data_IF_100391297634
#
_entry.id   IF_100391297634
#
_cell.length_a   1.000
_cell.length_b   1.000
_cell.length_c   1.000
_cell.angle_alpha   90.00
_cell.angle_beta   90.00
_cell.angle_gamma   90.00
#
_symmetry.space_group_name_H-M   'P 1'
#
loop_
_entity.id
_entity.type
_entity.pdbx_description
1 polymer ?
#
# COMPACT_ATOMS: atom_id res chain seq x y z
N UNK A 1 8.08 6.35 -40.14
CA UNK A 1 7.84 7.32 -38.87
C UNK A 1 8.69 7.79 -38.02
N UNK A 2 7.88 8.87 -37.31
CA UNK A 2 8.60 10.13 -36.04
C UNK A 2 8.64 8.84 -34.75
N UNK A 3 9.80 9.21 -34.16
CA UNK A 3 10.22 8.51 -32.93
C UNK A 3 11.10 9.78 -32.57
N UNK A 4 10.26 9.97 -30.99
CA UNK A 4 10.82 10.99 -30.08
C UNK A 4 11.24 10.21 -29.10
N UNK A 5 12.33 10.63 -28.39
CA UNK A 5 12.99 9.62 -26.99
C UNK A 5 12.57 10.21 -26.17
N UNK A 6 11.65 10.40 -25.10
CA UNK A 6 11.48 11.03 -23.54
C UNK A 6 12.46 10.51 -22.71
N UNK A 7 13.50 11.68 -22.17
CA UNK A 7 14.40 11.31 -21.18
C UNK A 7 13.26 10.26 -20.06
N UNK A 8 14.32 9.42 -19.54
CA UNK A 8 13.45 9.12 -17.90
C UNK A 8 13.27 10.16 -17.47
N UNK A 9 12.49 10.47 -16.65
CA UNK A 9 11.79 11.06 -15.18
C UNK A 9 12.15 9.68 -14.26
N UNK A 10 12.99 10.36 -13.56
CA UNK A 10 13.24 9.77 -12.35
C UNK A 10 12.02 9.83 -11.64
N UNK A 11 11.24 9.32 -11.00
CA UNK A 11 10.43 9.53 -9.98
C UNK A 11 10.83 9.82 -8.42
N UNK A 12 10.47 11.36 -8.35
CA UNK A 12 10.99 11.83 -7.18
C UNK A 12 10.23 11.34 -6.30
N UNK A 13 10.31 10.46 -5.76
CA UNK A 13 10.03 9.66 -4.18
C UNK A 13 9.52 10.57 -3.23
N UNK A 14 9.16 12.62 -3.68
CA UNK A 14 9.05 13.18 -2.57
C UNK A 14 7.23 13.11 -2.17
N UNK A 15 7.23 13.15 -0.94
CA UNK A 15 5.64 13.10 -0.50
C UNK A 15 5.18 13.95 -1.34
N UNK A 16 3.69 14.02 -1.82
CA UNK A 16 3.32 15.11 -2.17
C UNK A 16 2.61 16.24 -1.11
N UNK A 17 3.14 17.38 -1.53
CA UNK A 17 2.34 18.57 -0.55
C UNK A 17 0.80 18.71 -0.57
N UNK A 18 0.20 17.73 0.20
CA UNK A 18 -1.51 17.00 -0.43
C UNK A 18 -2.06 17.29 1.52
N UNK A 19 -3.35 17.83 2.19
CA UNK A 19 -4.24 17.75 3.10
C UNK A 19 -4.64 15.88 3.21
N UNK A 20 -3.52 15.38 3.76
CA UNK A 20 -4.07 13.69 4.43
C UNK A 20 -4.60 13.46 5.37
N UNK A 21 -5.77 12.38 5.00
CA UNK A 21 -6.95 12.08 5.99
C UNK A 21 -6.12 12.15 6.83
N UNK A 22 -7.10 11.96 8.20
CA UNK A 22 -6.68 11.35 9.55
C UNK A 22 -7.16 10.40 9.47
N UNK A 23 -6.58 9.43 8.43
CA UNK A 23 -7.46 7.70 8.53
C UNK A 23 -8.07 6.84 10.00
N UNK A 24 -7.18 7.29 10.66
CA UNK A 24 -7.75 6.31 12.17
C UNK A 24 -8.57 6.75 12.63
N UNK A 25 -9.49 8.12 12.77
CA UNK A 25 -10.53 8.75 13.19
C UNK A 25 -11.25 8.45 12.34
N UNK A 26 -11.77 8.23 11.13
CA UNK A 26 -12.53 8.18 10.30
C UNK A 26 -12.49 6.90 9.31
N UNK A 27 -11.39 5.50 9.57
CA UNK A 27 -11.97 4.30 9.38
C UNK A 27 -11.82 3.10 10.26
N UNK A 28 -12.11 1.94 9.53
CA UNK A 28 -11.59 0.58 10.48
C UNK A 28 -11.09 -0.02 9.62
N UNK A 29 -9.57 -0.40 10.19
CA UNK A 29 -8.90 -1.95 8.90
C UNK A 29 -9.46 -2.79 10.05
N UNK A 30 -10.02 -3.96 8.96
CA UNK A 30 -9.71 -5.34 9.45
C UNK A 30 -8.27 -5.85 8.85
N UNK A 31 -7.14 -6.81 9.04
CA UNK A 31 -6.30 -7.33 8.82
C UNK A 31 -6.06 -9.18 8.97
N UNK A 32 -5.56 -9.42 8.31
CA UNK A 32 -5.36 -11.19 8.07
C UNK A 32 -4.96 -11.53 9.33
N UNK A 33 -3.69 -10.89 9.79
CA UNK A 33 -3.13 -10.93 10.99
C UNK A 33 -1.91 -9.99 11.31
N UNK A 34 -1.27 -10.28 12.26
CA UNK A 34 -0.39 -9.01 12.97
C UNK A 34 0.65 -9.44 13.71
N UNK A 35 2.48 -8.97 13.61
CA UNK A 35 2.79 -9.33 14.34
C UNK A 35 2.79 -8.29 15.72
N UNK A 36 2.93 -8.69 16.79
CA UNK A 36 2.93 -8.14 17.94
C UNK A 36 3.61 -6.57 18.13
N UNK A 37 4.97 -7.03 17.57
CA UNK A 37 5.86 -5.58 17.53
C UNK A 37 5.59 -4.54 16.35
N UNK A 38 4.71 -5.06 15.96
CA UNK A 38 4.27 -4.24 13.74
C UNK A 38 2.96 -4.14 13.63
N UNK A 39 2.27 -3.75 14.95
CA UNK A 39 1.01 -3.34 14.89
C UNK A 39 0.43 -2.30 13.74
N UNK A 40 -0.64 -2.26 13.30
CA UNK A 40 -1.38 -1.71 12.12
C UNK A 40 -1.37 -0.14 12.49
N UNK A 41 -1.61 0.39 13.52
CA UNK A 41 -1.64 1.98 13.92
C UNK A 41 0.08 2.48 13.66
N UNK A 42 0.77 1.71 13.30
CA UNK A 42 2.48 2.22 13.15
C UNK A 42 2.29 2.95 11.55
N UNK A 43 1.65 2.41 10.62
CA UNK A 43 1.29 2.68 9.12
C UNK A 43 1.14 4.38 8.80
N UNK A 44 -0.48 4.40 10.18
CA UNK A 44 -0.48 5.64 10.26
C UNK A 44 0.06 6.94 10.35
N UNK A 45 1.05 6.35 11.57
CA UNK A 45 1.26 7.07 12.52
C UNK A 45 2.71 8.19 12.23
N UNK A 46 2.54 9.40 12.11
CA UNK A 46 3.78 10.14 11.81
C UNK A 46 4.81 9.93 12.25
N UNK A 47 4.96 9.52 13.40
CA UNK A 47 6.53 9.32 14.04
C UNK A 47 7.15 7.96 14.58
N UNK A 48 6.18 7.23 13.71
CA UNK A 48 6.16 5.63 13.89
C UNK A 48 7.76 5.10 12.88
N UNK A 49 8.83 4.57 13.76
CA UNK A 49 9.72 4.02 13.34
C UNK A 49 9.77 2.76 12.29
N UNK A 50 8.88 1.86 12.68
CA UNK A 50 8.40 0.82 11.53
C UNK A 50 7.00 1.38 11.08
N UNK A 51 6.53 0.28 10.23
CA UNK A 51 5.27 0.26 10.28
C UNK A 51 4.33 -1.22 10.54
N UNK A 52 3.60 -1.69 10.03
CA UNK A 52 2.69 -3.32 10.21
C UNK A 52 3.77 -4.30 9.29
N UNK A 53 3.32 -5.67 10.00
CA UNK A 53 4.16 -6.78 9.57
C UNK A 53 2.93 -7.85 9.90
N UNK A 54 2.77 -8.96 8.79
CA UNK A 54 1.84 -9.78 9.38
C UNK A 54 2.63 -10.99 10.15
N UNK A 55 1.87 -11.88 11.04
CA UNK A 55 2.43 -12.44 12.21
C UNK A 55 2.72 -14.06 11.19
N UNK A 56 1.73 -14.27 10.52
CA UNK A 56 1.54 -15.43 9.28
C UNK A 56 2.68 -14.89 8.45
N UNK A 57 3.08 -16.34 7.26
CA UNK A 57 3.66 -16.03 5.62
C UNK A 57 2.27 -16.14 4.69
N UNK A 58 3.15 -15.72 3.92
CA UNK A 58 1.94 -15.98 2.83
C UNK A 58 1.22 -14.69 2.17
N UNK A 59 0.26 -14.80 1.38
CA UNK A 59 -0.80 -13.59 1.17
C UNK A 59 -1.65 -13.17 2.06
N UNK A 60 -1.20 -11.67 2.13
CA UNK A 60 -2.20 -11.19 3.67
C UNK A 60 -2.71 -9.86 2.78
N UNK A 61 -4.55 -10.15 3.39
CA UNK A 61 -5.55 -8.73 3.26
C UNK A 61 -5.33 -7.90 4.36
N UNK A 62 -5.58 -6.44 3.93
CA UNK A 62 -5.90 -5.24 5.01
C UNK A 62 -7.02 -4.65 3.93
N UNK A 63 -8.01 -4.75 4.58
CA UNK A 63 -9.31 -3.99 4.81
C UNK A 63 -9.37 -2.38 5.14
N UNK A 64 -9.46 -1.67 4.46
CA UNK A 64 -9.86 -0.11 5.03
C UNK A 64 -11.11 0.12 5.12
N UNK A 65 -11.85 -0.06 5.64
CA UNK A 65 -13.83 0.62 5.67
C UNK A 65 -13.80 1.90 6.22
N UNK A 66 -14.24 3.09 5.46
CA UNK A 66 -14.33 4.60 5.95
C UNK A 66 -15.98 4.44 6.71
N UNK A 67 -15.50 5.44 7.88
CA UNK A 67 -17.14 5.00 8.52
C UNK A 67 -18.02 5.92 7.70
N UNK A 68 -17.19 7.43 6.65
CA UNK A 68 -18.44 7.65 5.74
C UNK A 68 -17.58 7.83 4.18
N UNK A 69 -18.42 7.41 3.37
CA UNK A 69 -17.54 7.54 2.13
C UNK A 69 -17.04 8.75 1.65
N UNK A 70 -15.65 8.18 1.34
CA UNK A 70 -14.98 9.43 1.17
C UNK A 70 -14.14 9.54 -0.28
N UNK A 71 -14.41 10.70 -0.73
CA UNK A 71 -13.81 11.35 -2.26
C UNK A 71 -12.09 11.26 -2.09
N UNK A 72 -11.53 10.35 -2.83
CA UNK A 72 -10.05 10.68 -3.09
C UNK A 72 -9.44 10.67 -4.22
N UNK A 73 -8.18 11.11 -4.38
CA UNK A 73 -7.48 12.12 -4.97
C UNK A 73 -5.81 11.64 -5.23
N UNK A 74 -5.52 10.77 -4.22
CA UNK A 74 -3.85 10.70 -4.31
C UNK A 74 -4.27 8.93 -3.43
N UNK A 75 -3.72 8.10 -3.21
CA UNK A 75 -2.71 7.44 -2.44
C UNK A 75 -1.92 6.96 -2.53
N UNK A 76 -1.12 6.97 -1.63
CA UNK A 76 0.28 6.60 -1.14
C UNK A 76 0.27 5.26 -0.54
N UNK A 77 1.59 4.74 -1.26
CA UNK A 77 1.79 3.39 -0.78
C UNK A 77 2.99 3.23 -0.48
N UNK A 78 3.83 2.86 0.81
CA UNK A 78 5.25 2.41 1.11
C UNK A 78 5.58 0.92 1.53
N UNK A 79 6.32 0.36 0.62
CA UNK A 79 7.18 -0.97 1.07
C UNK A 79 8.52 -0.51 1.98
N UNK A 80 8.80 -1.81 2.57
CA UNK A 80 10.37 -1.52 2.96
C UNK A 80 10.77 -3.16 2.84
N UNK A 81 11.61 -3.45 2.25
CA UNK A 81 12.55 -4.68 2.43
C UNK A 81 13.51 -5.31 2.40
N UNK A 82 14.80 -4.85 3.81
CA UNK A 82 16.32 -5.00 4.01
C UNK A 82 16.59 -6.14 4.13
N UNK A 83 15.97 -7.56 4.64
CA UNK A 83 16.51 -8.74 4.81
C UNK A 83 16.53 -9.23 3.68
N UNK A 84 15.93 -9.88 2.88
CA UNK A 84 15.43 -10.57 1.47
C UNK A 84 15.36 -9.78 0.09
N UNK A 85 15.95 -10.73 -0.84
CA UNK A 85 15.72 -10.77 -1.53
C UNK A 85 14.32 -10.99 -2.22
N UNK A 86 13.65 -10.73 -2.99
CA UNK A 86 12.17 -11.24 -3.29
C UNK A 86 11.40 -10.64 -4.03
N UNK A 87 10.60 -10.68 -5.46
CA UNK A 87 9.34 -10.53 -5.79
C UNK A 87 8.05 -10.22 -5.39
N UNK A 88 7.72 -9.07 -4.73
CA UNK A 88 6.63 -8.84 -3.74
C UNK A 88 5.43 -8.44 -5.13
N UNK A 89 3.89 -9.22 -4.84
CA UNK A 89 2.94 -8.47 -5.67
C UNK A 89 2.30 -7.67 -4.66
N UNK A 90 1.60 -6.72 -5.09
CA UNK A 90 0.49 -5.80 -4.51
C UNK A 90 -0.39 -5.43 -5.85
N UNK A 91 -1.69 -6.12 -4.84
CA UNK A 91 -3.06 -5.62 -5.40
C UNK A 91 -3.72 -4.60 -4.76
N UNK A 92 -3.63 -3.02 -4.70
CA UNK A 92 -4.70 -2.21 -4.20
C UNK A 92 -6.31 -1.88 -5.36
N UNK A 93 -7.41 -2.54 -4.51
CA UNK A 93 -8.80 -2.32 -4.94
C UNK A 93 -9.48 -1.84 -4.12
N UNK A 94 -10.88 -0.98 -4.63
CA UNK A 94 -11.75 -0.29 -3.83
C UNK A 94 -13.04 -0.77 -4.31
N UNK A 95 -13.89 -0.17 -3.32
CA UNK A 95 -15.54 -0.55 -3.52
C UNK A 95 -15.93 0.91 -2.78
N UNK A 96 -17.03 1.01 -3.48
CA UNK A 96 -18.22 2.32 -3.30
C UNK A 96 -20.05 1.31 -2.31
N UNK A 97 -19.82 0.24 -2.14
CA UNK A 97 -20.92 -1.02 -1.91
C UNK A 97 -20.51 -1.63 -0.57
N UNK A 98 -19.36 -0.91 0.49
CA UNK A 98 -19.27 -1.33 1.70
C UNK A 98 -18.50 -3.08 1.30
N UNK A 99 -17.83 -2.86 0.31
CA UNK A 99 -16.97 -3.92 0.35
C UNK A 99 -18.06 -5.14 -0.43
N UNK A 100 -19.06 -4.96 -1.10
CA UNK A 100 -19.43 -5.97 -1.98
C UNK A 100 -18.81 -6.40 -3.35
N UNK A 101 -18.21 -5.43 -3.71
CA UNK A 101 -17.69 -5.35 -5.27
C UNK A 101 -16.32 -4.78 -5.04
N UNK A 102 -15.61 -5.50 -5.31
CA UNK A 102 -14.12 -4.73 -5.44
C UNK A 102 -14.00 -4.25 -7.08
N UNK A 103 -13.00 -2.88 -7.06
CA UNK A 103 -12.48 -2.90 -8.48
C UNK A 103 -11.30 -2.95 -7.99
N UNK A 104 -10.38 -3.37 -9.51
CA UNK A 104 -8.97 -3.17 -9.11
C UNK A 104 -8.44 -1.73 -9.95
N UNK A 105 -7.83 -1.04 -8.73
CA UNK A 105 -7.35 0.18 -9.27
C UNK A 105 -5.67 0.01 -9.43
N UNK A 106 -4.65 -0.78 -8.82
CA UNK A 106 -3.94 -1.08 -9.60
C UNK A 106 -3.03 -2.30 -8.72
N UNK A 107 -2.47 -3.27 -9.52
CA UNK A 107 -1.88 -4.59 -9.49
C UNK A 107 -0.16 -3.89 -10.09
N UNK A 108 0.76 -4.11 -8.87
CA UNK A 108 2.25 -3.96 -9.31
C UNK A 108 3.13 -5.18 -8.64
N UNK A 109 4.48 -5.19 -9.58
CA UNK A 109 5.30 -6.47 -8.74
C UNK A 109 6.23 -5.44 -8.43
N UNK A 110 7.41 -5.52 -7.36
CA UNK A 110 8.22 -4.89 -7.12
C UNK A 110 9.64 -5.98 -7.18
N UNK A 111 10.85 -6.12 -7.18
CA UNK A 111 11.92 -6.88 -7.08
C UNK A 111 12.44 -6.12 -6.24
N UNK A 112 12.27 -6.62 -4.67
CA UNK A 112 13.51 -6.25 -3.49
C UNK A 112 14.63 -6.77 -3.39
N UNK A 113 15.77 -5.90 -3.56
CA UNK A 113 17.18 -6.35 -2.74
C UNK A 113 17.34 -5.06 -1.74
N UNK A 114 18.04 -6.30 -0.97
CA UNK A 114 18.96 -5.72 0.17
C UNK A 114 19.75 -4.72 -0.27
N UNK A 115 21.19 -5.24 -1.08
CA UNK A 115 21.89 -3.98 -1.74
C UNK A 115 21.62 -2.82 -1.62
N UNK A 116 20.16 -2.69 -3.02
CA UNK A 116 19.97 -1.57 -3.62
C UNK A 116 18.61 -1.23 -4.09
N UNK A 117 17.94 -1.94 -3.54
CA UNK A 117 16.14 -2.05 -4.15
C UNK A 117 15.82 -2.15 -2.60
N UNK A 118 15.69 -1.41 -1.77
CA UNK A 118 14.95 -1.79 -0.30
C UNK A 118 13.75 -1.50 0.14
N UNK A 119 13.53 -0.21 -0.97
CA UNK A 119 12.24 0.95 -0.97
C UNK A 119 11.48 0.64 -2.35
N UNK A 120 9.90 0.03 -2.34
CA UNK A 120 9.00 0.18 -3.71
C UNK A 120 7.70 1.71 -2.37
N UNK A 121 7.75 3.02 -3.47
CA UNK A 121 6.98 3.90 -3.01
C UNK A 121 5.87 4.26 -4.39
N UNK A 122 4.52 4.01 -4.23
CA UNK A 122 4.03 4.22 -4.99
C UNK A 122 2.73 5.26 -4.68
N UNK A 123 3.09 6.58 -5.64
CA UNK A 123 1.87 7.76 -5.14
C UNK A 123 0.93 7.53 -6.59
N UNK A 124 -0.12 6.88 -6.45
CA UNK A 124 -1.10 6.70 -7.21
C UNK A 124 -2.52 7.73 -7.16
N UNK A 125 -1.82 8.46 -8.33
CA UNK A 125 -3.44 9.80 -8.41
C UNK A 125 -4.55 9.20 -9.18
N UNK A 126 -5.50 9.25 -8.29
CA UNK A 126 -6.87 8.77 -8.61
C UNK A 126 -7.82 9.92 -8.79
N UNK A 127 -9.47 9.62 -8.95
CA UNK A 127 -10.25 10.54 -9.33
C UNK A 127 -11.88 9.74 -8.68
N UNK A 128 -11.58 8.85 -7.36
CA UNK A 128 -12.78 8.21 -6.93
C UNK A 128 -13.64 9.08 -6.11
N UNK A 129 -14.63 9.13 -6.03
CA UNK A 129 -15.46 9.61 -5.33
C UNK A 129 -16.67 8.28 -4.56
N UNK A 130 -16.93 8.99 -3.42
CA UNK A 130 -17.74 7.94 -2.85
C UNK A 130 -17.36 6.16 -2.20
N UNK A 131 -15.58 6.55 -2.35
CA UNK A 131 -15.36 5.17 -1.80
C UNK A 131 -15.58 5.01 -0.56
N UNK A 132 -16.12 3.63 -0.26
CA UNK A 132 -16.68 3.08 1.01
C UNK A 132 -15.44 2.58 1.69
N UNK A 133 -14.75 0.74 0.72
CA UNK A 133 -13.70 0.76 1.44
C UNK A 133 -12.32 0.61 0.41
N UNK A 134 -11.14 0.68 1.18
CA UNK A 134 -10.11 0.04 -0.10
C UNK A 134 -9.15 -1.45 0.50
N UNK A 135 -9.48 -1.84 -0.19
CA UNK A 135 -8.53 -3.46 0.20
C UNK A 135 -7.16 -3.62 -0.20
N UNK A 136 -5.76 -3.87 0.46
CA UNK A 136 -4.66 -3.88 -0.15
C UNK A 136 -4.67 -5.17 -0.06
N UNK A 137 -4.32 -6.24 -0.82
CA UNK A 137 -3.53 -7.46 -0.92
C UNK A 137 -2.23 -7.55 -1.03
N UNK A 138 -1.19 -7.96 -0.31
CA UNK A 138 0.22 -8.01 -0.56
C UNK A 138 0.49 -9.69 -0.60
N UNK A 139 1.03 -9.96 -1.91
CA UNK A 139 1.71 -10.97 -1.55
C UNK A 139 3.05 -11.27 -1.41
N UNK A 140 3.95 -11.47 -0.75
CA UNK A 140 5.11 -11.31 -0.20
C UNK A 140 5.81 -12.14 -1.16
N UNK A 141 6.23 -12.91 -1.37
CA UNK A 141 6.84 -13.47 -2.76
C UNK A 141 6.16 -14.30 -3.82
N UNK A 142 6.38 -13.99 -4.72
CA UNK A 142 5.64 -14.61 -5.88
C UNK A 142 5.93 -16.05 -5.92
N UNK A 143 7.26 -16.47 -5.80
CA UNK A 143 8.11 -17.53 -5.69
C UNK A 143 7.43 -18.84 -4.44
N UNK A 144 6.66 -18.00 -3.73
CA UNK A 144 5.54 -18.87 -2.58
C UNK A 144 6.61 -19.15 -1.67
N UNK A 145 7.46 -18.67 -1.17
CA UNK A 145 8.72 -18.73 -0.13
C UNK A 145 7.62 -18.16 1.11
N UNK A 146 8.28 -18.57 2.69
CA UNK A 146 7.31 -18.60 3.66
C UNK A 146 7.40 -17.08 3.93
N UNK A 147 7.71 -16.19 3.56
CA UNK A 147 8.01 -14.74 3.88
C UNK A 147 6.62 -14.09 4.11
N UNK A 148 6.77 -12.93 5.28
CA UNK A 148 5.58 -12.26 5.43
C UNK A 148 5.33 -11.24 5.12
N UNK A 149 4.09 -10.31 4.91
CA UNK A 149 3.87 -9.33 4.40
C UNK A 149 3.96 -7.88 5.83
N UNK A 150 4.70 -6.67 4.88
CA UNK A 150 4.83 -6.06 5.67
C UNK A 150 4.32 -4.55 5.07
N UNK A 151 3.98 -3.43 5.60
CA UNK A 151 3.44 -2.29 4.86
C UNK A 151 4.10 -0.94 5.85
N UNK A 152 4.94 0.06 4.93
CA UNK A 152 5.59 0.85 5.99
C UNK A 152 4.42 2.40 5.96
N UNK A 153 3.98 2.41 5.37
CA UNK A 153 3.44 3.70 5.46
C UNK A 153 1.84 3.38 4.22
N UNK A 154 0.24 3.45 4.66
CA UNK A 154 -0.55 3.53 3.51
C UNK A 154 -1.30 5.04 3.77
N UNK A 155 -1.44 6.25 2.89
CA UNK A 155 -2.02 7.23 3.03
C UNK A 155 -2.55 7.99 1.92
N UNK A 156 -4.05 8.71 2.27
CA UNK A 156 -4.88 9.48 1.54
C UNK A 156 -5.19 10.68 1.60
N UNK A 157 -5.74 11.22 0.39
CA UNK A 157 -5.85 12.57 0.59
C UNK A 157 -7.00 12.68 -0.62
#
# INVERSE_FOLDING_TARGET
MRKTIIAPSAPTHDQPDVQWLNVPDIAHIAITSEAPDYPIENVFALTATSGWRAATSGPQILNLTFDQPQDLKCIWLKFIETEHQRTQEFLLSYSKDQGQIFHELVRQQWNFNPQNATQEIENIQVDLTAVTTLQLVITPDMSNSPLTASLCEWRMA
#
